data_IF_276586276021
#
_entry.id   IF_276586276021
#
_cell.length_a   1.000
_cell.length_b   1.000
_cell.length_c   1.000
_cell.angle_alpha   90.00
_cell.angle_beta   90.00
_cell.angle_gamma   90.00
#
_symmetry.space_group_name_H-M   'P 1'
#
loop_
_entity.id
_entity.type
_entity.pdbx_description
1 polymer ?
#
# COMPACT_ATOMS: atom_id res chain seq x y z
N UNK A 1 -16.95 28.38 -1.84
CA UNK A 1 -16.69 28.07 -0.52
C UNK A 1 -15.55 27.95 -0.30
N UNK A 2 -15.06 28.83 1.41
CA UNK A 2 -14.19 28.81 1.86
C UNK A 2 -13.81 27.74 2.66
N UNK A 3 -12.73 27.15 2.48
CA UNK A 3 -12.28 25.35 3.16
C UNK A 3 -11.17 25.61 3.80
N UNK A 4 -10.55 26.46 4.01
CA UNK A 4 -9.41 26.64 4.90
C UNK A 4 -8.99 26.92 6.34
N UNK A 5 -10.33 26.98 6.85
CA UNK A 5 -10.43 27.17 8.35
C UNK A 5 -11.10 26.11 8.79
N UNK A 6 -11.28 24.88 7.50
CA UNK A 6 -12.41 23.48 8.05
C UNK A 6 -10.96 22.84 8.73
N UNK A 7 -11.21 21.96 10.51
CA UNK A 7 -10.53 20.84 10.77
C UNK A 7 -10.42 19.75 10.02
N UNK A 8 -9.25 18.73 9.67
CA UNK A 8 -9.21 17.85 9.30
C UNK A 8 -8.69 16.86 9.55
N UNK A 9 -9.81 15.74 9.49
CA UNK A 9 -8.87 14.03 10.23
C UNK A 9 -8.48 13.51 9.13
N UNK A 10 -7.20 12.88 9.22
CA UNK A 10 -6.94 11.64 8.20
C UNK A 10 -6.50 10.58 9.29
N UNK A 11 -7.42 9.70 8.89
CA UNK A 11 -7.34 8.03 9.99
C UNK A 11 -6.73 7.03 8.31
N UNK A 12 -5.81 6.78 9.13
CA UNK A 12 -5.02 5.39 8.27
C UNK A 12 -4.48 4.42 9.43
N UNK A 13 -4.16 3.17 9.01
CA UNK A 13 -3.64 2.09 9.96
C UNK A 13 -1.54 2.66 10.25
N UNK A 14 -1.22 3.12 8.92
CA UNK A 14 0.29 3.52 8.88
C UNK A 14 0.29 5.11 8.26
N UNK A 15 1.20 6.26 9.08
CA UNK A 15 1.24 7.27 8.07
C UNK A 15 2.67 7.59 8.33
N UNK A 16 3.08 8.19 7.24
CA UNK A 16 4.77 8.72 7.02
C UNK A 16 5.84 7.44 7.01
N UNK A 17 5.15 6.86 6.43
CA UNK A 17 5.99 5.50 6.13
C UNK A 17 6.05 5.26 4.13
N UNK A 18 6.97 4.34 3.80
CA UNK A 18 7.12 4.63 2.44
C UNK A 18 5.70 3.47 1.63
N UNK A 19 4.89 3.25 2.55
CA UNK A 19 3.84 2.31 1.25
C UNK A 19 2.96 3.35 0.65
N UNK A 20 2.73 2.72 -0.56
CA UNK A 20 2.08 3.60 -1.38
C UNK A 20 0.38 4.68 -0.55
N UNK A 21 -0.35 4.02 0.22
CA UNK A 21 -1.02 4.69 1.30
C UNK A 21 -0.62 5.78 1.86
N UNK A 22 0.86 6.08 2.08
CA UNK A 22 1.14 7.24 3.25
C UNK A 22 1.64 7.98 2.43
N UNK A 23 2.15 7.08 1.45
CA UNK A 23 2.47 8.33 0.05
C UNK A 23 1.65 9.10 -0.61
N UNK A 24 0.59 8.94 -0.44
CA UNK A 24 -0.51 9.40 -1.17
C UNK A 24 -1.17 10.52 0.01
N UNK A 25 -1.18 10.08 1.46
CA UNK A 25 -1.97 10.79 2.36
C UNK A 25 -0.65 12.08 1.95
N UNK A 26 0.67 11.71 1.92
CA UNK A 26 1.32 13.38 1.90
C UNK A 26 1.30 14.27 0.64
N UNK A 27 0.97 13.06 -0.63
CA UNK A 27 0.76 13.80 -1.74
C UNK A 27 -0.45 14.80 -1.11
N UNK A 28 -1.75 14.42 -0.55
CA UNK A 28 -3.32 15.04 -0.16
C UNK A 28 -2.41 16.39 0.69
N UNK A 29 -1.91 16.00 1.56
CA UNK A 29 -1.45 16.94 2.44
C UNK A 29 -0.62 18.03 2.21
N UNK A 30 0.31 17.85 1.20
CA UNK A 30 0.71 18.71 0.44
C UNK A 30 0.12 19.75 -0.64
N UNK A 31 -1.11 19.19 -1.20
CA UNK A 31 -1.98 19.65 -2.01
C UNK A 31 -2.67 20.47 -0.83
N UNK A 32 -3.30 19.95 -0.32
CA UNK A 32 -4.34 20.84 0.67
C UNK A 32 -3.44 22.19 1.07
N UNK A 33 -2.17 22.05 1.38
CA UNK A 33 -1.42 23.25 1.97
C UNK A 33 -1.32 24.10 0.91
N UNK A 34 -0.60 23.60 0.11
CA UNK A 34 0.29 24.35 -0.98
C UNK A 34 -1.09 25.15 -2.23
N UNK A 35 -1.67 24.39 -2.38
CA UNK A 35 -2.82 24.45 -3.50
C UNK A 35 -4.20 25.02 -2.99
N UNK A 36 -4.88 24.44 -1.53
CA UNK A 36 -6.07 24.58 -1.17
C UNK A 36 -6.03 25.78 0.10
N UNK A 37 -4.68 25.66 0.45
CA UNK A 37 -4.64 26.87 1.54
C UNK A 37 -5.00 26.73 2.60
N UNK A 38 -4.75 25.26 3.17
CA UNK A 38 -5.49 24.82 4.47
C UNK A 38 -4.15 24.80 5.27
N UNK A 39 -4.09 25.51 6.33
CA UNK A 39 -3.11 25.93 7.25
C UNK A 39 -2.33 24.16 7.88
N UNK A 40 -1.12 23.97 7.50
CA UNK A 40 -1.11 22.41 8.65
C UNK A 40 -1.36 22.16 9.73
N UNK A 41 -1.62 23.48 10.62
CA UNK A 41 -2.31 23.30 11.78
C UNK A 41 -3.79 22.83 12.19
N UNK A 42 -4.34 23.04 10.25
CA UNK A 42 -5.77 22.34 10.87
C UNK A 42 -5.75 20.99 9.92
N UNK A 43 -4.78 19.91 10.29
CA UNK A 43 -4.23 18.91 9.64
C UNK A 43 -4.48 18.14 10.81
N UNK A 44 -4.76 16.78 11.23
CA UNK A 44 -4.76 15.88 12.79
C UNK A 44 -4.70 14.23 11.64
N UNK A 45 -4.10 13.65 12.21
CA UNK A 45 -3.85 12.48 12.09
C UNK A 45 -3.91 11.20 13.41
N UNK A 46 -4.81 10.50 12.60
CA UNK A 46 -5.02 9.46 13.65
C UNK A 46 -4.88 8.11 12.52
N UNK A 47 -3.87 7.33 13.66
CA UNK A 47 -3.09 5.85 13.14
C UNK A 47 -2.80 4.94 13.68
N UNK A 48 -2.38 3.79 13.68
CA UNK A 48 -1.43 2.93 14.38
C UNK A 48 -0.16 3.30 14.48
N UNK A 49 0.45 3.46 13.80
CA UNK A 49 2.03 4.38 13.65
C UNK A 49 2.05 5.33 12.45
N UNK A 50 3.12 6.15 13.34
CA UNK A 50 3.02 7.68 12.63
C UNK A 50 4.47 8.24 12.60
N UNK A 51 5.30 8.56 11.48
CA UNK A 51 6.25 9.33 11.92
C UNK A 51 6.50 10.15 12.70
N UNK A 52 7.03 10.63 12.90
CA UNK A 52 6.77 12.19 14.18
C UNK A 52 6.71 13.29 13.33
N UNK A 53 5.01 13.52 13.34
CA UNK A 53 4.70 14.43 12.69
C UNK A 53 3.93 15.74 13.66
N UNK A 54 3.53 16.77 13.78
CA UNK A 54 2.67 17.73 14.21
C UNK A 54 1.27 16.65 14.51
N UNK A 55 0.39 16.88 15.36
CA UNK A 55 -1.29 16.45 15.81
C UNK A 55 -1.44 15.04 14.92
N UNK A 56 -0.29 14.14 15.30
CA UNK A 56 -0.67 12.88 15.55
C UNK A 56 -0.57 12.09 16.88
N UNK A 57 -1.92 11.50 16.91
CA UNK A 57 -2.35 10.31 17.58
C UNK A 57 -2.46 9.37 16.98
N UNK A 58 -1.47 8.08 18.13
CA UNK A 58 -1.75 6.66 17.79
C UNK A 58 -2.36 5.95 18.97
N UNK A 59 -2.81 4.97 18.15
CA UNK A 59 -3.53 3.80 18.90
C UNK A 59 -3.26 2.49 17.93
N UNK A 60 -2.75 1.35 18.44
CA UNK A 60 -2.65 0.16 18.10
C UNK A 60 -3.66 -0.78 17.69
N UNK A 61 -4.82 -0.21 18.28
CA UNK A 61 -6.07 -1.04 17.39
C UNK A 61 -5.98 -1.11 15.77
N UNK A 62 -5.78 0.04 15.43
CA UNK A 62 -5.63 0.48 13.99
C UNK A 62 -4.13 -0.04 12.84
N UNK A 63 -3.92 -0.67 14.12
CA UNK A 63 -2.33 -1.43 13.15
C UNK A 63 -2.86 -2.74 12.51
N UNK A 64 -3.25 -2.70 11.29
CA UNK A 64 -3.71 -3.59 10.37
C UNK A 64 -3.28 -5.34 10.43
N UNK A 65 -1.86 -5.27 11.67
CA UNK A 65 -1.29 -6.80 12.01
C UNK A 65 -1.00 -6.70 13.55
N UNK A 66 -1.86 -6.12 14.05
CA UNK A 66 -1.99 -6.05 15.36
C UNK A 66 -2.72 -7.78 15.55
N UNK A 67 -2.70 -8.55 16.91
CA UNK A 67 -3.58 -9.81 17.29
C UNK A 67 -4.75 -9.64 16.89
N UNK A 68 -5.95 -8.47 17.24
CA UNK A 68 -7.43 -8.17 16.53
C UNK A 68 -7.38 -8.74 15.34
N UNK A 69 -6.95 -8.10 14.48
CA UNK A 69 -7.22 -7.98 13.05
C UNK A 69 -6.53 -9.38 12.40
N UNK A 70 -5.39 -9.58 12.77
CA UNK A 70 -4.84 -11.23 12.22
C UNK A 70 -6.05 -12.40 12.65
N UNK A 71 -6.47 -12.53 14.20
CA UNK A 71 -7.46 -13.35 14.41
C UNK A 71 -8.68 -13.29 13.85
N UNK A 72 -9.70 -11.59 13.59
CA UNK A 72 -10.83 -11.90 12.78
C UNK A 72 -10.10 -12.33 11.03
N UNK A 73 -8.99 -12.72 10.68
CA UNK A 73 -8.39 -12.52 9.31
C UNK A 73 -8.21 -14.37 9.28
N UNK A 74 -8.11 -14.79 10.21
CA UNK A 74 -7.65 -16.16 10.53
C UNK A 74 -8.90 -16.98 10.21
N UNK A 75 -10.00 -16.34 10.86
CA UNK A 75 -11.53 -17.12 10.83
C UNK A 75 -12.97 -16.63 9.91
N UNK A 76 -11.88 -15.24 9.31
CA UNK A 76 -12.78 -14.76 7.84
C UNK A 76 -13.65 -15.65 7.20
N UNK A 77 -13.30 -16.92 6.46
CA UNK A 77 -14.05 -17.89 5.86
C UNK A 77 -14.42 -19.08 6.28
N UNK A 78 -13.72 -19.55 7.73
CA UNK A 78 -14.24 -20.64 8.37
C UNK A 78 -15.55 -20.50 8.70
N UNK A 79 -15.94 -22.03 9.84
CA UNK A 79 -16.93 -21.93 10.84
C UNK A 79 -16.39 -21.28 11.54
N UNK A 80 -17.30 -19.67 12.24
CA UNK A 80 -17.32 -18.60 13.25
C UNK A 80 -17.36 -19.74 14.37
N UNK A 81 -16.30 -19.52 15.33
CA UNK A 81 -16.41 -19.49 16.80
C UNK A 81 -17.48 -19.09 17.38
N UNK A 82 -17.74 -19.49 18.36
CA UNK A 82 -19.15 -19.01 19.06
C UNK A 82 -18.86 -17.20 19.78
N UNK A 83 -17.79 -17.44 20.09
CA UNK A 83 -16.92 -15.83 20.78
C UNK A 83 -16.51 -15.01 19.56
N UNK A 84 -16.20 -15.03 18.48
CA UNK A 84 -15.99 -14.23 17.62
C UNK A 84 -17.22 -12.68 17.32
N UNK A 85 -18.23 -12.87 17.16
CA UNK A 85 -19.14 -11.59 17.45
C UNK A 85 -18.91 -10.82 18.57
N UNK A 86 -18.57 -11.59 19.66
CA UNK A 86 -18.63 -10.53 20.83
C UNK A 86 -17.16 -9.78 20.54
N UNK A 87 -16.20 -10.72 20.20
CA UNK A 87 -14.73 -10.20 20.12
C UNK A 87 -15.10 -8.95 19.43
N UNK A 88 -15.13 -9.06 18.21
CA UNK A 88 -15.17 -8.09 16.93
C UNK A 88 -16.22 -6.58 17.70
N UNK A 89 -17.00 -6.78 18.66
CA UNK A 89 -18.03 -5.74 18.67
C UNK A 89 -17.40 -5.01 20.46
N UNK A 90 -16.30 -5.98 20.65
CA UNK A 90 -15.77 -4.96 21.87
C UNK A 90 -14.53 -4.29 21.50
N UNK A 91 -13.96 -4.52 20.21
CA UNK A 91 -12.86 -3.97 20.00
C UNK A 91 -13.36 -2.95 18.99
N UNK A 92 -14.51 -2.94 18.27
CA UNK A 92 -14.78 -1.88 17.87
C UNK A 92 -15.47 -0.46 18.37
N UNK A 93 -16.39 -1.46 19.65
CA UNK A 93 -16.32 -0.10 20.64
C UNK A 93 -15.16 0.71 21.11
N UNK A 94 -14.34 -0.14 21.43
CA UNK A 94 -12.59 0.69 22.15
C UNK A 94 -11.91 1.68 20.73
N UNK A 95 -12.42 0.94 19.59
CA UNK A 95 -11.68 1.44 18.40
C UNK A 95 -12.79 3.34 18.22
N UNK A 96 -13.93 2.34 18.29
CA UNK A 96 -15.25 4.00 18.25
C UNK A 96 -14.85 5.12 19.11
N UNK A 97 -14.69 4.65 20.76
CA UNK A 97 -13.99 5.95 21.50
C UNK A 97 -12.95 6.59 21.37
N UNK A 98 -12.00 5.61 20.90
CA UNK A 98 -10.59 6.26 20.03
C UNK A 98 -11.42 7.26 19.19
N UNK A 99 -12.20 6.78 18.23
CA UNK A 99 -12.13 7.80 16.78
C UNK A 99 -13.25 9.23 17.43
N UNK A 100 -13.82 9.13 18.15
CA UNK A 100 -14.64 9.90 19.04
C UNK A 100 -14.18 10.72 19.74
N UNK A 101 -12.92 9.99 20.72
CA UNK A 101 -12.09 11.42 21.24
C UNK A 101 -11.06 12.28 20.19
N UNK A 102 -10.39 11.55 19.39
CA UNK A 102 -10.15 12.49 18.40
C UNK A 102 -10.74 13.46 17.20
N UNK A 103 -11.72 12.88 17.11
CA UNK A 103 -12.62 14.30 16.48
C UNK A 103 -13.12 15.15 17.17
N UNK A 104 -13.53 14.68 18.37
CA UNK A 104 -14.17 15.61 19.34
C UNK A 104 -12.83 16.51 19.80
N UNK A 105 -11.74 16.19 20.54
CA UNK A 105 -10.74 16.96 20.76
C UNK A 105 -10.25 17.87 20.01
N UNK A 106 -10.36 17.58 18.54
CA UNK A 106 -9.34 18.31 17.36
C UNK A 106 -10.83 19.07 16.49
N UNK A 107 -12.07 18.83 17.31
CA UNK A 107 -12.72 19.47 16.30
C UNK A 107 -13.09 19.54 14.60
N UNK A 108 -12.92 18.05 14.30
CA UNK A 108 -12.81 17.92 13.19
C UNK A 108 -13.90 17.90 12.93
N UNK A 109 -13.92 18.76 11.14
CA UNK A 109 -15.03 18.91 10.64
C UNK A 109 -14.82 17.97 8.94
N UNK A 110 -13.98 17.62 8.82
CA UNK A 110 -14.11 16.61 7.57
C UNK A 110 -13.07 15.26 8.08
N UNK A 111 -13.65 14.33 8.38
CA UNK A 111 -12.94 12.81 8.09
C UNK A 111 -12.49 12.57 7.09
N UNK A 112 -11.14 12.13 6.60
CA UNK A 112 -10.84 11.26 5.80
C UNK A 112 -10.23 10.16 6.04
N UNK A 113 -10.62 9.06 5.47
CA UNK A 113 -10.31 7.75 5.69
C UNK A 113 -9.88 6.91 4.87
N UNK A 114 -8.79 6.38 4.72
CA UNK A 114 -7.94 5.76 4.09
C UNK A 114 -7.64 3.90 4.05
N UNK A 115 -8.26 3.53 3.36
CA UNK A 115 -8.71 2.22 3.40
C UNK A 115 -9.38 1.33 4.05
N UNK A 116 -10.65 2.29 4.91
CA UNK A 116 -11.21 1.10 5.70
C UNK A 116 -12.21 0.10 5.19
N UNK A 117 -12.04 -0.07 3.69
CA UNK A 117 -12.73 -0.78 2.71
C UNK A 117 -11.86 -2.17 2.59
N UNK A 118 -11.01 -2.37 3.68
CA UNK A 118 -9.94 -3.23 3.18
C UNK A 118 -10.08 -4.42 4.65
N UNK A 119 -10.27 -5.06 4.37
CA UNK A 119 -10.88 -6.42 5.73
C UNK A 119 -9.40 -6.25 6.71
N UNK A 120 -8.18 -5.84 6.35
CA UNK A 120 -7.05 -5.99 7.18
C UNK A 120 -7.20 -4.64 7.98
N UNK A 121 -8.20 -3.42 7.65
CA UNK A 121 -8.39 -2.62 9.03
C UNK A 121 -9.89 -2.87 9.10
N UNK A 122 -10.33 -4.09 9.56
CA UNK A 122 -11.48 -4.40 9.85
C UNK A 122 -12.24 -3.90 10.99
N UNK A 123 -11.64 -3.42 11.84
CA UNK A 123 -11.97 -2.65 13.28
C UNK A 123 -11.98 -1.70 13.38
N UNK A 124 -11.33 -1.02 12.31
CA UNK A 124 -11.02 0.49 12.13
C UNK A 124 -12.72 0.98 11.55
N UNK A 125 -13.09 -0.21 9.91
CA UNK A 125 -13.61 0.39 9.69
C UNK A 125 -15.17 0.27 10.91
N UNK A 126 -15.52 -0.61 11.74
CA UNK A 126 -16.30 -1.51 11.96
C UNK A 126 -16.74 0.15 13.42
N UNK A 127 -15.70 0.13 13.98
CA UNK A 127 -15.15 1.35 15.15
C UNK A 127 -15.74 2.74 14.44
N UNK A 128 -15.28 3.20 13.24
CA UNK A 128 -15.41 4.23 12.20
C UNK A 128 -17.07 4.65 12.20
N UNK A 129 -17.72 3.16 11.66
CA UNK A 129 -18.68 3.01 11.21
C UNK A 129 -20.12 3.45 12.47
N UNK A 130 -19.18 2.66 13.34
CA UNK A 130 -20.51 3.18 14.78
C UNK A 130 -20.58 4.21 15.51
N UNK A 131 -19.08 5.08 15.47
CA UNK A 131 -19.38 6.47 15.46
C UNK A 131 -20.28 6.95 14.27
N UNK A 132 -20.37 6.95 13.66
CA UNK A 132 -21.26 7.84 12.20
C UNK A 132 -21.85 7.42 12.12
N UNK A 133 -22.72 5.83 12.81
CA UNK A 133 -24.32 5.57 13.20
C UNK A 133 -24.83 6.58 14.32
N UNK A 134 -24.33 6.27 15.31
CA UNK A 134 -24.36 6.84 16.51
C UNK A 134 -25.04 8.62 16.03
N UNK A 135 -23.60 9.23 15.54
CA UNK A 135 -23.84 10.81 14.61
C UNK A 135 -25.13 10.66 15.00
N UNK A 136 -25.40 10.00 13.24
CA UNK A 136 -26.38 10.26 12.51
C UNK A 136 -28.04 10.14 13.16
N UNK A 137 -27.88 8.63 13.89
CA UNK A 137 -28.74 8.32 14.47
C UNK A 137 -29.44 9.69 15.74
N UNK A 138 -28.57 10.49 16.14
CA UNK A 138 -28.60 11.20 16.99
C UNK A 138 -28.84 13.00 16.40
N UNK A 139 -29.26 13.00 14.96
CA UNK A 139 -29.54 13.99 14.26
C UNK A 139 -28.27 14.85 13.78
N UNK A 140 -26.80 14.75 14.24
CA UNK A 140 -26.11 15.39 13.78
C UNK A 140 -24.99 14.90 12.67
N UNK A 141 -24.83 16.07 11.75
CA UNK A 141 -24.63 15.68 10.53
C UNK A 141 -22.97 16.05 10.12
N UNK A 142 -22.50 16.83 11.24
CA UNK A 142 -20.81 17.13 10.77
C UNK A 142 -20.20 16.11 12.34
N UNK A 143 -18.54 15.93 12.09
CA UNK A 143 -18.32 15.86 10.64
C UNK A 143 -18.82 15.18 9.46
N UNK A 144 -18.33 15.58 8.55
CA UNK A 144 -18.51 14.62 7.09
C UNK A 144 -17.12 13.57 7.11
N UNK A 145 -17.92 12.52 6.71
CA UNK A 145 -16.29 11.67 6.37
C UNK A 145 -16.40 11.13 5.27
N UNK A 146 -15.29 11.30 4.53
CA UNK A 146 -14.75 10.71 3.28
C UNK A 146 -13.87 9.52 3.33
N UNK A 147 -14.32 8.98 2.28
CA UNK A 147 -13.58 7.35 2.39
C UNK A 147 -12.92 7.26 0.91
N UNK A 148 -11.50 7.27 1.20
CA UNK A 148 -10.55 6.91 0.29
C UNK A 148 -10.33 5.56 -0.34
N UNK A 149 -10.80 4.91 -0.93
CA UNK A 149 -10.79 3.86 -1.61
C UNK A 149 -9.75 3.29 -2.08
N UNK A 150 -8.39 2.89 -1.23
CA UNK A 150 -7.24 1.45 -2.26
C UNK A 150 -7.37 0.60 -2.52
N UNK A 151 -8.10 -0.20 -1.48
CA UNK A 151 -8.42 -1.73 -1.92
C UNK A 151 -9.60 -2.11 -1.27
N UNK A 152 -9.72 -3.43 -1.70
CA UNK A 152 -11.44 -3.94 -0.90
C UNK A 152 -11.16 -5.64 -0.82
N UNK A 153 -12.58 -5.93 -0.22
CA UNK A 153 -12.52 -7.75 0.39
C UNK A 153 -13.26 -8.17 -1.15
N UNK A 154 -13.45 -7.03 -1.74
CA UNK A 154 -14.42 -7.73 -3.26
C UNK A 154 -13.35 -8.01 -4.01
N UNK A 155 -12.10 -6.97 -4.13
CA UNK A 155 -10.87 -7.14 -5.24
C UNK A 155 -9.71 -8.60 -4.80
N UNK A 156 -10.28 -8.84 -3.78
CA UNK A 156 -9.74 -10.08 -3.33
C UNK A 156 -10.15 -11.64 -2.89
N UNK A 157 -9.74 -12.48 -4.17
CA UNK A 157 -10.78 -13.93 -3.86
C UNK A 157 -10.82 -14.24 -2.37
N UNK A 158 -9.64 -14.39 -1.48
CA UNK A 158 -9.05 -14.59 -0.26
C UNK A 158 -10.29 -14.54 0.40
N UNK A 159 -11.01 -13.53 0.14
CA UNK A 159 -12.20 -13.03 1.09
C UNK A 159 -13.90 -12.85 0.32
N UNK A 160 -13.71 -13.99 -0.47
CA UNK A 160 -15.48 -14.06 -2.08
C UNK A 160 -16.04 -14.76 -0.90
N UNK A 161 -15.35 -15.32 0.66
CA UNK A 161 -16.20 -16.67 1.31
C UNK A 161 -16.57 -15.89 2.58
N UNK A 162 -16.95 -14.67 2.92
CA UNK A 162 -16.78 -14.47 4.32
C UNK A 162 -17.83 -15.40 5.36
N UNK A 163 -17.90 -15.70 6.50
CA UNK A 163 -18.53 -16.76 7.21
C UNK A 163 -19.95 -15.64 7.46
N UNK A 164 -20.46 -16.61 8.58
CA UNK A 164 -21.80 -15.87 9.09
C UNK A 164 -21.72 -14.63 9.97
N UNK A 165 -21.08 -14.82 10.90
CA UNK A 165 -20.44 -13.39 11.88
C UNK A 165 -20.00 -12.33 10.87
N UNK A 166 -18.91 -12.59 10.04
CA UNK A 166 -18.08 -11.58 9.50
C UNK A 166 -18.96 -10.91 8.20
N UNK A 167 -20.18 -11.54 7.72
CA UNK A 167 -21.06 -11.24 7.05
C UNK A 167 -21.71 -9.77 7.54
N UNK A 168 -22.53 -10.07 9.20
CA UNK A 168 -23.26 -8.88 9.50
C UNK A 168 -22.22 -7.85 9.34
N UNK A 169 -20.95 -7.33 9.64
CA UNK A 169 -20.35 -6.15 9.49
C UNK A 169 -19.78 -5.95 8.21
N UNK A 170 -19.93 -6.85 7.00
CA UNK A 170 -19.21 -6.18 5.74
C UNK A 170 -20.46 -5.08 5.36
N UNK A 171 -21.28 -4.63 5.74
CA UNK A 171 -22.08 -2.73 5.40
C UNK A 171 -21.30 -2.05 5.82
N UNK A 172 -19.92 -2.31 6.82
CA UNK A 172 -19.22 -1.08 7.20
C UNK A 172 -17.80 -1.13 6.51
N UNK A 173 -17.92 -1.77 5.75
CA UNK A 173 -16.87 -1.46 4.42
C UNK A 173 -17.04 -1.50 3.31
N UNK A 174 -17.59 0.21 3.02
CA UNK A 174 -17.02 1.02 3.53
C UNK A 174 -17.57 2.07 4.59
N UNK A 175 -18.76 1.39 4.87
CA UNK A 175 -19.23 2.12 5.57
C UNK A 175 -20.44 2.51 5.23
N UNK A 176 -21.55 2.77 6.02
CA UNK A 176 -23.47 3.11 6.09
C UNK A 176 -23.87 4.49 5.89
N UNK A 177 -22.68 5.42 6.96
CA UNK A 177 -23.13 6.93 6.63
C UNK A 177 -21.99 7.13 5.53
N UNK A 178 -21.39 7.57 4.94
CA UNK A 178 -20.49 8.13 4.13
C UNK A 178 -21.13 9.26 2.97
N UNK A 179 -20.07 10.37 3.30
CA UNK A 179 -20.54 11.62 3.07
C UNK A 179 -20.12 11.64 1.52
N UNK A 180 -18.82 11.29 1.10
CA UNK A 180 -17.99 11.03 -0.37
C UNK A 180 -16.83 10.48 -0.51
N UNK A 181 -16.70 9.91 -1.35
CA UNK A 181 -15.65 8.53 -1.46
C UNK A 181 -14.67 9.25 -2.82
N UNK A 182 -13.65 8.70 -2.40
CA UNK A 182 -12.55 8.86 -3.47
C UNK A 182 -11.56 7.39 -4.64
N UNK A 183 -11.69 6.70 -5.52
CA UNK A 183 -11.31 5.63 -6.52
C UNK A 183 -9.78 5.99 -6.64
N UNK A 184 -9.11 5.45 -6.57
CA UNK A 184 -8.11 5.51 -7.05
C UNK A 184 -7.95 4.51 -8.52
N UNK A 185 -8.70 4.11 -9.67
CA UNK A 185 -8.96 3.62 -10.65
C UNK A 185 -10.41 3.80 -11.10
N UNK A 186 -10.93 3.81 -12.73
CA UNK A 186 -11.95 3.68 -13.07
C UNK A 186 -12.62 2.29 -12.90
N UNK A 187 -12.04 1.33 -12.36
CA UNK A 187 -13.14 0.14 -12.26
C UNK A 187 -13.83 0.46 -10.70
N UNK A 188 -13.27 0.36 -9.75
CA UNK A 188 -13.50 0.37 -8.51
C UNK A 188 -15.00 1.50 -8.16
N UNK A 189 -15.78 2.35 -9.13
CA UNK A 189 -16.56 2.82 -9.04
C UNK A 189 -18.28 2.32 -9.50
N UNK A 190 -17.41 1.05 -10.50
CA UNK A 190 -18.58 0.08 -10.80
C UNK A 190 -18.73 -1.27 -9.40
N UNK A 191 -17.44 -1.10 -8.83
CA UNK A 191 -17.29 -2.74 -7.91
C UNK A 191 -18.55 -2.09 -6.79
N UNK A 192 -17.97 -0.54 -6.36
CA UNK A 192 -18.84 -0.03 -5.66
C UNK A 192 -20.06 0.00 -5.71
N UNK A 193 -20.87 0.44 -6.80
CA UNK A 193 -22.06 0.21 -7.12
C UNK A 193 -22.85 -0.86 -7.18
N UNK A 194 -22.47 -1.99 -7.20
CA UNK A 194 -22.76 -3.29 -7.32
C UNK A 194 -22.60 -3.71 -5.96
N UNK A 195 -21.81 -3.72 -4.82
CA UNK A 195 -21.75 -3.66 -3.50
C UNK A 195 -22.98 -2.25 -2.72
N UNK A 196 -23.16 -1.58 -3.22
CA UNK A 196 -23.95 -0.39 -2.24
C UNK A 196 -25.17 -0.90 -3.13
N UNK A 197 -25.70 -1.37 -4.40
CA UNK A 197 -26.63 -1.89 -4.84
C UNK A 197 -27.29 -3.47 -3.62
N UNK A 198 -26.37 -4.36 -3.52
CA UNK A 198 -26.07 -4.96 -2.54
C UNK A 198 -26.89 -4.87 -1.38
N UNK A 199 -26.16 -3.47 -0.56
CA UNK A 199 -26.89 -3.00 0.43
C UNK A 199 -28.15 -2.30 0.67
N UNK A 200 -28.76 -1.88 -0.45
CA UNK A 200 -30.27 -1.86 -0.31
C UNK A 200 -29.89 0.20 -0.20
N UNK A 201 -28.70 0.79 -0.68
CA UNK A 201 -28.30 2.36 -0.61
C UNK A 201 -29.50 3.05 -1.17
N UNK A 202 -30.48 3.75 -0.96
CA UNK A 202 -31.31 4.73 -1.68
C UNK A 202 -30.05 5.73 -2.16
N UNK A 203 -30.69 6.14 -3.63
CA UNK A 203 -29.79 6.96 -4.34
C UNK A 203 -28.58 7.14 -4.45
N UNK A 204 -28.28 5.51 -5.48
CA UNK A 204 -26.79 5.43 -5.65
C UNK A 204 -26.60 6.17 -7.00
N UNK A 205 -26.48 6.38 -7.99
CA UNK A 205 -26.43 7.56 -8.74
C UNK A 205 -26.08 8.30 -8.66
N UNK A 206 -27.30 9.09 -7.38
CA UNK A 206 -26.76 10.60 -7.23
C UNK A 206 -25.53 10.93 -6.21
N UNK A 207 -25.53 9.56 -5.48
CA UNK A 207 -24.27 9.59 -5.11
C UNK A 207 -23.23 9.62 -5.65
N UNK A 208 -23.35 8.23 -7.03
CA UNK A 208 -21.73 8.68 -7.39
C UNK A 208 -21.29 9.51 -8.35
N UNK A 209 -23.04 10.48 -8.52
CA UNK A 209 -22.52 11.86 -9.31
C UNK A 209 -22.08 12.96 -8.94
N UNK A 210 -22.54 13.12 -7.58
CA UNK A 210 -22.55 14.16 -6.87
C UNK A 210 -21.11 13.94 -5.70
N UNK A 211 -20.86 12.79 -5.10
CA UNK A 211 -19.85 12.47 -4.17
C UNK A 211 -19.00 11.59 -4.43
N UNK A 212 -19.17 10.84 -5.94
CA UNK A 212 -17.91 9.44 -5.84
C UNK A 212 -17.26 10.69 -6.25
N UNK A 213 -15.75 10.45 -6.35
CA UNK A 213 -15.06 10.30 -7.57
C UNK A 213 -13.69 9.99 -7.87
N UNK A 214 -13.03 9.38 -9.23
CA UNK A 214 -11.83 8.91 -9.23
C UNK A 214 -10.70 9.91 -9.22
N UNK A 215 -9.78 9.52 -8.37
CA UNK A 215 -8.34 10.28 -8.04
C UNK A 215 -7.08 9.35 -7.90
N UNK A 216 -6.93 8.78 -9.46
CA UNK A 216 -5.53 7.85 -9.71
C UNK A 216 -3.85 8.39 -8.66
N UNK A 217 -3.50 7.49 -8.02
CA UNK A 217 -2.76 7.31 -7.38
C UNK A 217 -1.55 8.50 -8.50
N UNK A 218 -0.93 9.31 -7.31
CA UNK A 218 -0.28 10.22 -8.39
C UNK A 218 1.59 9.76 -7.77
N UNK A 219 2.41 10.26 -8.60
CA UNK A 219 3.91 10.12 -7.87
C UNK A 219 4.53 11.95 -7.98
N UNK A 220 4.95 12.45 -7.44
CA UNK A 220 5.94 13.27 -6.97
C UNK A 220 7.38 13.26 -8.12
N UNK A 221 7.44 14.08 -9.17
CA UNK A 221 8.18 13.75 -9.89
C UNK A 221 9.30 15.43 -9.66
N UNK A 222 10.64 15.25 -8.91
CA UNK A 222 11.33 16.25 -8.39
C UNK A 222 12.34 16.85 -8.92
N UNK A 223 11.85 16.11 -10.10
CA UNK A 223 13.03 17.04 -11.57
C UNK A 223 11.85 17.77 -12.55
N UNK A 224 12.94 18.67 -13.25
CA UNK A 224 11.92 19.60 -14.53
C UNK A 224 11.64 17.92 -15.76
N UNK A 225 10.81 17.41 -15.31
CA UNK A 225 10.42 16.48 -16.81
C UNK A 225 9.31 17.02 -17.78
N UNK A 226 9.04 18.39 -17.31
CA UNK A 226 7.73 18.97 -18.19
C UNK A 226 8.94 19.99 -19.09
N UNK A 227 9.47 20.30 -18.88
CA UNK A 227 10.95 21.05 -20.44
C UNK A 227 10.88 20.19 -20.84
N UNK A 228 11.14 18.90 -20.79
CA UNK A 228 11.89 17.87 -21.56
C UNK A 228 10.90 17.40 -23.05
N UNK A 229 12.15 17.72 -24.25
CA UNK A 229 11.57 16.83 -25.34
C UNK A 229 11.41 15.59 -25.09
N UNK A 230 10.10 14.90 -24.74
CA UNK A 230 9.80 13.32 -24.98
C UNK A 230 10.32 13.04 -26.26
N UNK A 231 10.50 13.46 -27.79
CA UNK A 231 10.46 12.67 -28.78
C UNK A 231 12.00 12.61 -28.92
N UNK A 232 12.59 12.57 -28.02
CA UNK A 232 14.14 12.39 -28.26
C UNK A 232 14.66 10.91 -27.83
N UNK A 233 14.99 10.37 -28.20
CA UNK A 233 15.68 8.77 -27.64
C UNK A 233 16.93 9.28 -26.51
N UNK A 234 16.93 10.35 -25.91
CA UNK A 234 17.56 10.61 -24.97
C UNK A 234 17.49 9.65 -23.21
N UNK A 235 18.34 9.06 -22.76
CA UNK A 235 17.96 8.62 -21.89
C UNK A 235 17.96 9.26 -20.85
N UNK A 236 16.61 8.79 -19.56
CA UNK A 236 16.27 9.64 -18.97
C UNK A 236 16.61 9.46 -17.70
N UNK A 237 17.34 9.56 -16.81
CA UNK A 237 17.79 8.85 -15.40
C UNK A 237 17.91 10.31 -13.96
N UNK A 238 17.25 10.20 -13.12
CA UNK A 238 17.59 10.96 -11.88
C UNK A 238 19.60 11.59 -12.01
N UNK A 239 19.30 12.63 -11.16
CA UNK A 239 20.93 13.27 -11.19
C UNK A 239 21.61 12.09 -10.56
N UNK A 240 22.91 11.54 -10.58
CA UNK A 240 23.54 10.81 -9.93
C UNK A 240 23.78 11.61 -8.23
N UNK A 241 24.15 11.10 -7.34
CA UNK A 241 23.91 11.48 -5.98
C UNK A 241 25.02 10.29 -5.17
N UNK A 242 25.15 10.63 -3.99
CA UNK A 242 26.04 9.73 -3.40
C UNK A 242 25.11 8.60 -2.84
N UNK A 243 23.84 8.16 -3.27
CA UNK A 243 23.36 6.71 -3.13
C UNK A 243 23.17 5.74 -4.09
N UNK A 244 23.54 6.94 -5.58
CA UNK A 244 23.17 5.61 -6.62
C UNK A 244 24.72 5.80 -7.51
N UNK A 245 25.76 6.60 -6.99
CA UNK A 245 26.97 6.29 -7.57
C UNK A 245 27.73 5.07 -7.22
N UNK A 246 27.65 4.30 -6.15
CA UNK A 246 28.12 2.91 -5.88
C UNK A 246 26.86 1.74 -5.92
N UNK A 247 25.51 2.36 -6.22
CA UNK A 247 24.78 1.04 -5.97
C UNK A 247 24.99 -0.35 -6.40
N UNK A 248 25.48 -0.26 -7.57
CA UNK A 248 25.09 -1.75 -8.10
C UNK A 248 26.91 -2.81 -7.57
N UNK A 249 27.55 -1.90 -7.35
CA UNK A 249 29.14 -2.33 -6.32
C UNK A 249 28.16 -2.38 -4.68
N UNK A 250 27.70 -1.62 -4.21
CA UNK A 250 27.15 -2.13 -3.07
C UNK A 250 26.34 -3.10 -2.91
N UNK A 251 25.28 -3.33 -4.16
CA UNK A 251 24.64 -4.36 -3.70
C UNK A 251 25.20 -5.75 -4.37
N UNK A 252 26.69 -6.09 -4.32
CA UNK A 252 27.30 -7.05 -4.66
C UNK A 252 27.40 -7.72 -6.28
N UNK A 253 26.48 -6.61 -6.95
CA UNK A 253 26.28 -7.46 -8.01
C UNK A 253 27.50 -7.41 -9.40
N UNK A 254 27.98 -5.80 -9.27
CA UNK A 254 29.57 -6.04 -10.03
C UNK A 254 30.44 -7.22 -9.63
N UNK A 255 30.42 -7.82 -8.34
CA UNK A 255 31.64 -8.94 -8.11
C UNK A 255 30.90 -10.36 -8.30
N UNK A 256 29.80 -10.53 -8.18
CA UNK A 256 28.99 -11.63 -9.04
C UNK A 256 29.00 -11.48 -10.36
N UNK A 257 28.63 -10.20 -11.59
CA UNK A 257 29.52 -10.47 -12.85
C UNK A 257 30.37 -10.94 -12.92
N UNK A 258 31.22 -10.12 -12.40
CA UNK A 258 33.15 -10.22 -12.53
C UNK A 258 33.60 -11.35 -12.25
N UNK A 259 32.97 -12.50 -11.47
CA UNK A 259 33.45 -13.79 -11.28
C UNK A 259 32.62 -14.87 -12.00
N UNK A 260 31.38 -14.37 -12.21
CA UNK A 260 30.95 -14.89 -13.58
C UNK A 260 31.49 -14.91 -15.16
N UNK A 261 32.28 -13.62 -15.26
CA UNK A 261 33.41 -13.17 -16.49
C UNK A 261 32.02 -12.29 -17.17
N UNK A 262 31.66 -11.30 -16.80
CA UNK A 262 30.67 -10.67 -17.28
C UNK A 262 30.42 -8.70 -16.82
N UNK A 263 30.54 -8.38 -17.54
CA UNK A 263 30.59 -6.76 -17.20
C UNK A 263 29.30 -6.40 -17.05
N UNK A 264 29.04 -4.95 -16.98
CA UNK A 264 27.92 -4.01 -16.48
C UNK A 264 27.41 -3.81 -17.94
N UNK A 265 28.25 -3.88 -19.22
CA UNK A 265 27.65 -3.83 -20.52
C UNK A 265 27.31 -4.80 -21.36
N UNK A 266 27.30 -6.07 -20.68
CA UNK A 266 26.68 -7.41 -21.19
C UNK A 266 25.69 -7.54 -20.22
N UNK A 267 24.96 -7.05 -19.58
CA UNK A 267 24.06 -7.04 -18.35
C UNK A 267 22.76 -6.34 -18.74
N UNK A 268 21.53 -7.18 -18.10
CA UNK A 268 20.30 -6.45 -18.51
C UNK A 268 19.47 -7.07 -16.86
N UNK A 269 19.15 -5.53 -16.99
CA UNK A 269 18.51 -5.35 -15.56
C UNK A 269 16.87 -5.60 -15.64
N UNK A 270 15.94 -6.41 -14.71
CA UNK A 270 15.20 -6.66 -14.89
C UNK A 270 14.70 -6.19 -13.10
N UNK A 271 14.17 -4.87 -13.55
CA UNK A 271 13.42 -4.82 -11.83
C UNK A 271 11.93 -4.72 -11.76
N UNK A 272 11.36 -5.42 -11.00
CA UNK A 272 10.09 -5.58 -10.44
C UNK A 272 10.34 -5.19 -8.61
N UNK A 273 10.01 -3.66 -8.34
CA UNK A 273 9.39 -3.13 -6.90
C UNK A 273 8.18 -3.66 -6.86
N UNK A 274 8.25 -4.73 -6.25
CA UNK A 274 6.93 -4.89 -5.27
C UNK A 274 7.32 -5.58 -4.01
N UNK A 275 6.28 -6.21 -3.27
CA UNK A 275 5.98 -7.00 -2.15
C UNK A 275 5.95 -8.44 -2.68
N UNK A 276 7.12 -9.12 -1.77
CA UNK A 276 7.20 -10.38 -2.29
C UNK A 276 5.54 -11.13 -2.03
N UNK A 277 4.58 -11.29 -3.12
CA UNK A 277 3.55 -11.68 -2.95
C UNK A 277 2.74 -12.60 -3.75
N UNK A 278 1.91 -13.77 -3.86
CA UNK A 278 1.59 -14.09 -4.43
C UNK A 278 0.97 -13.36 -6.00
N UNK A 279 0.15 -12.21 -5.59
CA UNK A 279 -0.84 -11.60 -6.70
C UNK A 279 0.33 -11.07 -7.51
N UNK A 280 1.28 -11.00 -6.99
CA UNK A 280 2.51 -10.04 -7.81
C UNK A 280 3.15 -11.13 -9.37
N UNK A 281 2.75 -12.00 -9.12
CA UNK A 281 3.09 -12.64 -10.50
C UNK A 281 4.64 -12.63 -10.49
N UNK A 282 5.26 -12.99 -9.54
CA UNK A 282 6.96 -12.56 -9.91
C UNK A 282 7.09 -13.64 -10.37
N UNK A 283 6.57 -15.18 -10.31
CA UNK A 283 7.27 -16.10 -10.90
C UNK A 283 6.94 -16.12 -12.33
N UNK A 284 6.08 -15.52 -13.31
CA UNK A 284 6.33 -15.14 -14.43
C UNK A 284 7.37 -13.95 -15.01
N UNK A 285 8.15 -13.10 -13.71
CA UNK A 285 9.00 -12.57 -14.25
C UNK A 285 10.17 -13.68 -14.13
N UNK A 286 10.30 -13.98 -13.37
CA UNK A 286 11.10 -14.93 -13.63
C UNK A 286 11.54 -15.91 -14.77
N UNK A 287 10.62 -16.25 -15.19
CA UNK A 287 9.84 -16.92 -16.17
C UNK A 287 10.20 -16.53 -17.42
N UNK A 288 10.23 -15.07 -17.43
CA UNK A 288 10.41 -13.86 -18.29
C UNK A 288 11.66 -13.79 -18.53
N UNK A 289 13.03 -13.65 -17.19
CA UNK A 289 14.30 -13.63 -17.66
C UNK A 289 14.86 -14.71 -18.20
N UNK A 290 14.58 -15.97 -18.12
CA UNK A 290 14.99 -17.26 -18.12
C UNK A 290 14.73 -17.31 -20.16
N UNK A 291 13.39 -16.61 -20.54
CA UNK A 291 13.00 -16.56 -21.92
C UNK A 291 13.88 -15.67 -22.62
N UNK A 292 13.93 -14.43 -21.48
CA UNK A 292 14.86 -13.14 -22.04
C UNK A 292 16.41 -13.81 -22.75
N UNK A 293 17.16 -14.43 -21.76
CA UNK A 293 18.27 -14.60 -21.71
C UNK A 293 18.05 -15.76 -23.01
N UNK A 294 17.97 -16.46 -22.73
CA UNK A 294 17.60 -17.71 -24.20
C UNK A 294 17.68 -16.95 -25.53
N UNK A 295 16.68 -15.78 -25.51
CA UNK A 295 16.57 -15.12 -26.73
C UNK A 295 17.60 -14.43 -27.20
N UNK A 296 18.87 -13.81 -26.22
CA UNK A 296 19.74 -13.61 -26.36
C UNK A 296 20.94 -14.59 -26.96
N UNK A 297 20.76 -15.69 -26.30
CA UNK A 297 21.74 -16.80 -26.88
C UNK A 297 21.53 -16.94 -27.91
N UNK A 298 20.38 -16.98 -28.48
CA UNK A 298 19.68 -17.62 -30.16
C UNK A 298 20.03 -16.68 -30.50
N UNK A 299 20.50 -15.03 -30.75
CA UNK A 299 21.17 -14.35 -31.44
C UNK A 299 22.07 -13.77 -31.20
N UNK A 300 23.34 -14.96 -30.50
CA UNK A 300 24.57 -14.67 -30.24
C UNK A 300 24.88 -13.28 -29.49
N UNK A 301 24.12 -13.18 -29.27
CA UNK A 301 24.41 -12.13 -27.89
C UNK A 301 24.69 -12.68 -26.64
N UNK A 302 25.83 -12.37 -25.57
CA UNK A 302 26.35 -12.67 -24.72
C UNK A 302 25.63 -11.97 -23.51
N UNK A 303 24.75 -12.04 -23.03
CA UNK A 303 23.88 -10.99 -22.05
C UNK A 303 23.40 -11.98 -20.52
N UNK A 304 24.18 -11.24 -19.77
CA UNK A 304 23.46 -11.74 -18.31
C UNK A 304 22.40 -10.61 -17.65
N UNK A 305 21.22 -11.57 -17.56
CA UNK A 305 20.25 -11.12 -17.38
C UNK A 305 20.03 -11.25 -15.43
N UNK A 306 19.75 -9.92 -14.58
CA UNK A 306 19.86 -9.66 -13.46
C UNK A 306 18.62 -9.15 -13.00
N UNK A 307 17.35 -10.31 -12.62
CA UNK A 307 15.79 -10.35 -12.24
C UNK A 307 16.09 -9.91 -10.29
N UNK A 308 15.77 -8.51 -10.44
CA UNK A 308 15.89 -7.51 -8.98
C UNK A 308 14.56 -7.08 -8.42
N UNK A 309 13.86 -7.87 -7.38
CA UNK A 309 13.11 -7.66 -6.51
C UNK A 309 12.96 -7.06 -5.60
N UNK A 310 13.00 -5.68 -5.13
CA UNK A 310 13.44 -4.47 -4.67
C UNK A 310 12.51 -4.66 -3.24
N UNK A 311 11.57 -5.14 -3.26
CA UNK A 311 10.19 -4.93 -1.77
C UNK A 311 10.63 -6.37 -0.98
N UNK A 312 9.74 -6.07 0.34
CA UNK A 312 10.05 -6.70 1.12
C UNK A 312 9.03 -8.20 1.28
N UNK A 313 9.71 -9.63 1.56
CA UNK A 313 8.68 -10.45 2.13
C UNK A 313 7.47 -10.54 3.62
N UNK A 314 6.90 -11.64 3.46
CA UNK A 314 6.14 -11.92 4.97
C UNK A 314 4.93 -10.51 5.21
N UNK A 315 4.36 -9.98 4.06
CA UNK A 315 2.92 -9.37 4.04
C UNK A 315 2.45 -10.57 3.80
N UNK A 316 1.09 -10.42 4.15
CA UNK A 316 0.03 -11.59 3.62
C UNK A 316 0.34 -13.21 4.60
N UNK A 317 1.40 -12.92 5.32
CA UNK A 317 1.46 -14.41 6.02
C UNK A 317 1.99 -15.43 5.04
N UNK A 318 2.43 -15.49 3.90
CA UNK A 318 2.50 -16.83 3.12
C UNK A 318 4.19 -16.44 2.81
N UNK A 319 4.42 -18.09 2.51
CA UNK A 319 5.51 -18.69 2.22
C UNK A 319 6.29 -18.62 0.72
N UNK A 320 5.74 -17.15 0.08
CA UNK A 320 5.85 -17.33 -1.04
C UNK A 320 7.00 -17.06 -1.63
N UNK A 321 8.19 -16.55 -1.01
CA UNK A 321 9.92 -16.09 -0.91
C UNK A 321 9.73 -17.45 -1.05
N UNK A 322 9.78 -18.44 -0.63
CA UNK A 322 10.38 -20.16 -0.25
C UNK A 322 9.88 -20.66 -1.75
N UNK A 323 8.46 -20.13 -2.35
CA UNK A 323 8.32 -20.93 -3.59
C UNK A 323 9.06 -20.16 -4.49
N UNK A 324 9.37 -19.27 -4.35
CA UNK A 324 10.13 -18.45 -5.42
C UNK A 324 11.68 -18.82 -5.31
N UNK A 325 12.57 -18.74 -3.99
CA UNK A 325 13.61 -19.34 -4.54
C UNK A 325 13.57 -21.02 -5.42
N UNK A 326 12.44 -21.72 -4.56
CA UNK A 326 12.70 -23.21 -5.61
C UNK A 326 12.35 -23.44 -6.98
N UNK A 327 11.21 -22.29 -7.01
CA UNK A 327 10.75 -22.68 -8.12
C UNK A 327 12.22 -21.81 -9.10
N UNK A 328 12.90 -21.04 -8.78
CA UNK A 328 14.48 -20.26 -9.20
C UNK A 328 15.20 -21.42 -9.93
N UNK A 329 15.44 -21.99 -8.39
CA UNK A 329 16.59 -23.25 -8.47
C UNK A 329 15.68 -25.02 -9.46
N UNK A 330 15.04 -25.14 -9.53
CA UNK A 330 14.40 -25.81 -10.43
C UNK A 330 14.46 -25.30 -12.23
N UNK A 331 14.19 -24.22 -12.24
CA UNK A 331 14.56 -23.41 -13.36
C UNK A 331 16.04 -23.43 -14.11
N UNK A 332 16.64 -23.20 -12.95
CA UNK A 332 17.92 -23.57 -13.17
C UNK A 332 18.78 -24.54 -13.28
N UNK A 333 18.12 -25.81 -12.33
CA UNK A 333 18.78 -26.67 -12.70
C UNK A 333 18.06 -27.67 -14.39
N UNK A 334 17.24 -27.39 -14.68
CA UNK A 334 16.52 -27.52 -15.89
C UNK A 334 17.57 -26.53 -16.78
N UNK A 335 18.26 -25.68 -16.83
CA UNK A 335 18.99 -24.69 -17.32
C UNK A 335 20.40 -24.72 -17.00
N UNK A 336 21.63 -25.23 -16.75
CA UNK A 336 22.57 -25.45 -16.21
C UNK A 336 23.73 -24.01 -16.80
N UNK A 337 23.24 -23.98 -17.75
CA UNK A 337 24.25 -22.81 -18.57
C UNK A 337 23.50 -21.46 -18.41
N UNK A 338 22.06 -21.25 -17.66
CA UNK A 338 21.77 -20.39 -17.86
C UNK A 338 22.33 -18.72 -17.27
N UNK A 339 22.38 -18.26 -17.66
CA UNK A 339 23.12 -16.03 -17.14
C UNK A 339 22.13 -15.62 -16.47
N UNK A 340 21.23 -16.30 -15.78
CA UNK A 340 19.96 -15.83 -15.21
C UNK A 340 20.28 -15.75 -13.81
N UNK A 341 20.53 -14.43 -13.25
CA UNK A 341 20.49 -13.78 -11.56
C UNK A 341 19.45 -13.57 -11.02
N UNK A 342 18.65 -14.56 -9.72
CA UNK A 342 17.89 -13.77 -9.10
C UNK A 342 17.96 -12.67 -7.59
N UNK A 343 17.70 -11.86 -7.59
CA UNK A 343 18.25 -10.99 -6.58
C UNK A 343 16.80 -10.82 -5.65
N UNK A 344 16.74 -10.96 -4.31
CA UNK A 344 15.86 -10.27 -3.12
C UNK A 344 16.60 -9.05 -2.22
N UNK A 345 16.05 -7.56 -2.79
CA UNK A 345 16.47 -6.88 -2.67
C UNK A 345 16.44 -6.52 -0.98
N UNK A 346 15.41 -7.38 -0.49
CA UNK A 346 15.20 -7.14 1.35
C UNK A 346 16.67 -7.76 1.71
N UNK A 347 17.19 -7.83 1.33
CA UNK A 347 18.38 -8.93 2.24
C UNK A 347 19.77 -7.84 1.68
N UNK A 348 19.65 -7.12 1.11
CA UNK A 348 20.45 -6.22 0.74
C UNK A 348 20.74 -4.69 1.10
N UNK A 349 19.13 -4.14 0.43
CA UNK A 349 18.76 -2.66 0.16
C UNK A 349 18.14 -2.60 1.33
N UNK A 350 17.16 -2.73 2.22
CA UNK A 350 16.22 -2.32 2.89
C UNK A 350 16.69 -3.37 4.41
N UNK A 351 17.85 -2.61 4.97
CA UNK A 351 17.89 -2.74 6.25
C UNK A 351 16.87 -2.67 7.33
N UNK A 352 16.38 -3.22 7.76
CA UNK A 352 14.85 -3.86 8.16
C UNK A 352 13.64 -2.56 8.67
N UNK A 353 12.45 -2.88 8.50
CA UNK A 353 11.21 -2.58 8.54
C UNK A 353 10.76 -1.08 9.11
N UNK A 354 12.16 -0.53 9.56
CA UNK A 354 12.54 1.24 9.84
C UNK A 354 12.70 2.14 9.84
N UNK A 355 14.22 1.73 9.18
CA UNK A 355 14.86 2.62 8.94
C UNK A 355 14.90 3.65 7.25
N UNK A 356 14.51 4.84 7.48
CA UNK A 356 14.62 6.18 6.47
C UNK A 356 15.83 5.98 6.06
N UNK A 357 16.78 5.25 4.95
CA UNK A 357 17.62 5.16 4.34
C UNK A 357 17.87 6.67 4.21
N UNK A 358 18.65 7.66 5.09
CA UNK A 358 18.92 8.78 5.17
C UNK A 358 19.87 8.56 3.86
N UNK A 359 19.61 9.62 2.91
CA UNK A 359 20.27 9.78 1.87
C UNK A 359 21.78 10.23 2.10
N UNK A 360 22.20 10.85 3.48
CA UNK A 360 23.18 11.34 3.52
C UNK A 360 24.12 10.28 4.78
N UNK A 361 23.99 9.01 4.78
CA UNK A 361 24.36 8.50 6.16
C UNK A 361 25.10 6.73 5.63
N UNK A 362 24.11 6.35 4.55
CA UNK A 362 24.65 4.90 4.25
C UNK A 362 25.85 4.81 3.12
N UNK A 363 26.55 4.38 3.47
CA UNK A 363 27.46 3.36 2.45
C UNK A 363 27.28 1.91 3.17
N UNK A 364 26.74 0.91 1.96
CA UNK A 364 26.46 -0.23 2.12
C UNK A 364 27.72 -1.52 1.96
N UNK A 365 28.63 -0.62 1.70
CA UNK A 365 29.98 -1.56 2.15
C UNK A 365 30.05 -2.18 2.96
N UNK A 366 29.35 -2.01 4.12
CA UNK A 366 29.86 -2.71 5.37
C UNK A 366 29.11 -3.89 6.02
N UNK A 367 28.22 -4.20 5.30
CA UNK A 367 27.23 -5.24 5.28
C UNK A 367 27.37 -6.49 4.60
N UNK A 368 28.28 -7.92 5.18
CA UNK A 368 28.70 -8.54 4.26
C UNK A 368 27.31 -9.84 3.79
N UNK A 369 27.02 -9.53 2.97
CA UNK A 369 26.59 -11.11 2.19
C UNK A 369 26.47 -12.21 2.94
N UNK A 370 25.19 -12.71 3.53
CA UNK A 370 24.49 -13.90 3.68
C UNK A 370 23.87 -14.73 3.46
#
# INVERSE_FOLDING_TARGET
MNISHLNYGILHSLIGKNDGVSIVIDQTVNAMVDDMGIGLGNIFFLAAHSSPRFNAETDEIFWHKNEVHKTILNHFTDTPPDWLDEYIHEHAMYAKNIIRNFVEQNEIDLLIAHNTTHPYNFITAIGLAYYFEELRENGIVWPKIMVWWHDSYFERQRFSNPNTVIQKYLKYLPGTYIDGMAFINSEQPELARKLFGKLKKNNIEEFFKYRALVVPNTSSIDWNWKSREWDKDDIVFPKQDNYNSSFLKDIGIQDILNERGFDLCDTVFLLQHTRIVPRKKIELAVDFAFRLEKKFSENNQRKYIVMLISGHSGDEQVKYKEFLIDYYANLLADNPLSNVLLIFGENIILSHRDIIVDKNIINFTKYPLL
#
